data_IF_732195231817
#
_entry.id   IF_732195231817
#
_cell.length_a   1.000
_cell.length_b   1.000
_cell.length_c   1.000
_cell.angle_alpha   90.00
_cell.angle_beta   90.00
_cell.angle_gamma   90.00
#
_symmetry.space_group_name_H-M   'P 1'
#
loop_
_entity.id
_entity.type
_entity.pdbx_description
1 polymer ?
#
# COMPACT_ATOMS: atom_id res chain seq x y z
N UNK A 1 -22.11 -78.89 -0.52
CA UNK A 1 -21.17 -77.96 -1.74
C UNK A 1 -22.33 -76.89 -2.34
N UNK A 2 -22.57 -75.49 -1.07
CA UNK A 2 -23.19 -74.42 -1.80
C UNK A 2 -21.97 -73.24 -1.10
N UNK A 3 -21.35 -72.30 -1.56
CA UNK A 3 -20.38 -71.33 -0.59
C UNK A 3 -21.59 -70.10 -0.52
N UNK A 4 -20.98 -69.75 0.66
CA UNK A 4 -22.18 -68.72 1.06
C UNK A 4 -21.15 -67.36 1.06
N UNK A 5 -20.84 -66.40 -0.21
CA UNK A 5 -20.62 -65.24 -0.54
C UNK A 5 -20.71 -64.10 0.65
N UNK A 6 -19.69 -63.57 1.79
CA UNK A 6 -19.76 -62.73 2.53
C UNK A 6 -19.59 -61.48 1.62
N UNK A 7 -20.36 -60.52 1.36
CA UNK A 7 -20.51 -59.00 1.11
C UNK A 7 -19.74 -58.22 2.12
N UNK A 8 -18.67 -57.70 1.69
CA UNK A 8 -17.53 -56.63 2.75
C UNK A 8 -18.39 -55.66 1.90
N UNK A 9 -19.58 -54.79 2.49
CA UNK A 9 -19.23 -53.38 2.43
C UNK A 9 -18.15 -52.36 2.88
N UNK A 10 -17.25 -52.10 2.30
CA UNK A 10 -16.66 -50.62 2.55
C UNK A 10 -17.20 -49.86 2.18
N UNK A 11 -17.65 -48.63 3.66
CA UNK A 11 -18.03 -47.61 3.89
C UNK A 11 -17.24 -46.49 3.51
N UNK A 12 -16.64 -46.09 2.54
CA UNK A 12 -16.27 -44.72 1.97
C UNK A 12 -16.65 -43.69 2.91
N UNK A 13 -15.65 -43.49 3.91
CA UNK A 13 -15.65 -42.15 4.90
C UNK A 13 -14.60 -41.03 4.12
N UNK A 14 -16.05 -40.17 3.21
CA UNK A 14 -15.60 -39.29 2.65
C UNK A 14 -14.91 -37.93 3.53
N UNK A 15 -14.27 -38.19 4.20
CA UNK A 15 -13.73 -37.07 5.05
C UNK A 15 -13.46 -35.43 3.91
N UNK A 16 -14.94 -34.69 4.53
CA UNK A 16 -15.26 -33.28 3.54
C UNK A 16 -13.73 -32.77 3.43
N UNK A 17 -13.02 -32.20 2.09
CA UNK A 17 -12.28 -31.16 2.81
C UNK A 17 -13.39 -29.81 2.46
N UNK A 18 -13.40 -29.71 3.82
CA UNK A 18 -13.78 -28.47 4.67
C UNK A 18 -12.70 -27.26 4.06
N UNK A 19 -12.67 -27.17 2.75
CA UNK A 19 -11.92 -25.42 2.32
C UNK A 19 -11.97 -24.79 3.52
N UNK A 20 -11.16 -24.35 4.47
CA UNK A 20 -10.97 -22.95 5.65
C UNK A 20 -11.25 -22.27 4.32
N UNK A 21 -12.01 -21.34 4.73
CA UNK A 21 -11.73 -19.92 3.42
C UNK A 21 -10.67 -19.55 4.56
N UNK A 22 -10.26 -18.65 3.76
CA UNK A 22 -8.88 -17.79 4.49
C UNK A 22 -9.91 -17.12 5.83
N UNK A 23 -9.34 -17.00 6.79
CA UNK A 23 -10.04 -15.91 8.14
C UNK A 23 -9.78 -14.89 7.14
N UNK A 24 -10.68 -14.03 6.96
CA UNK A 24 -10.60 -12.44 6.88
C UNK A 24 -9.91 -11.79 7.95
N UNK A 25 -8.63 -11.26 7.56
CA UNK A 25 -8.09 -10.16 8.32
C UNK A 25 -9.00 -9.65 9.22
N UNK A 26 -9.04 -9.61 10.25
CA UNK A 26 -9.82 -8.60 11.08
C UNK A 26 -8.81 -7.22 11.50
N UNK A 27 -9.75 -6.38 10.06
CA UNK A 27 -9.64 -4.94 10.11
C UNK A 27 -10.18 -3.81 11.11
N UNK A 28 -10.44 -4.20 11.31
CA UNK A 28 -11.17 -3.29 13.32
C UNK A 28 -10.37 -2.63 14.03
N UNK A 29 -10.25 -1.27 13.98
CA UNK A 29 -9.32 -0.63 15.29
C UNK A 29 -9.79 0.51 16.27
N UNK A 30 -9.89 0.43 17.41
CA UNK A 30 -10.76 0.91 18.34
C UNK A 30 -10.01 2.41 18.58
N UNK A 31 -10.84 3.39 19.26
CA UNK A 31 -9.76 4.37 20.06
C UNK A 31 -8.62 4.52 20.45
N UNK A 32 -8.73 3.28 21.52
CA UNK A 32 -7.55 2.94 22.26
C UNK A 32 -6.86 2.50 21.31
N UNK A 33 -6.51 1.82 20.68
CA UNK A 33 -5.68 1.30 19.51
C UNK A 33 -5.09 2.27 18.74
N UNK A 34 -6.01 3.54 17.95
CA UNK A 34 -5.13 5.40 17.77
C UNK A 34 -4.55 5.49 18.76
N UNK A 35 -5.07 5.46 20.10
CA UNK A 35 -4.58 6.16 21.67
C UNK A 35 -2.74 6.20 21.51
N UNK A 36 -2.69 4.08 21.97
CA UNK A 36 -1.62 3.53 22.35
C UNK A 36 -0.92 3.61 20.97
N UNK A 37 -1.00 3.85 19.59
CA UNK A 37 -0.43 4.03 18.55
C UNK A 37 0.50 5.53 18.96
N UNK A 38 -0.51 6.64 19.23
CA UNK A 38 0.60 7.82 19.80
C UNK A 38 1.60 7.75 20.67
N UNK A 39 1.92 6.54 21.37
CA UNK A 39 2.75 6.23 22.25
C UNK A 39 4.18 5.47 21.39
N UNK A 40 4.35 5.62 20.10
CA UNK A 40 4.99 5.13 19.43
C UNK A 40 6.10 5.99 18.63
N UNK A 41 7.41 5.64 18.43
CA UNK A 41 7.69 6.37 17.29
C UNK A 41 7.44 6.19 16.37
N UNK A 42 7.75 7.11 15.12
CA UNK A 42 7.60 7.24 13.65
C UNK A 42 7.99 5.47 13.43
N UNK A 43 9.02 5.40 13.29
CA UNK A 43 9.68 4.29 12.56
C UNK A 43 8.87 2.68 13.46
N UNK A 44 8.68 2.83 14.64
CA UNK A 44 7.53 1.81 15.03
C UNK A 44 6.27 1.65 14.28
N UNK A 45 6.13 2.72 14.50
CA UNK A 45 4.61 3.22 13.40
C UNK A 45 3.99 2.99 12.22
N UNK A 46 4.94 3.44 11.41
CA UNK A 46 5.22 3.69 10.35
C UNK A 46 6.14 2.16 9.10
N UNK A 47 6.89 2.03 10.04
CA UNK A 47 7.90 1.68 8.96
C UNK A 47 8.33 0.15 9.48
N UNK A 48 8.19 -0.35 10.68
CA UNK A 48 8.74 -1.37 11.26
C UNK A 48 7.31 -2.17 12.11
N UNK A 49 5.84 -1.31 12.23
CA UNK A 49 5.01 -2.02 12.45
C UNK A 49 4.81 -3.15 13.71
N UNK A 50 5.21 -2.55 14.22
CA UNK A 50 5.28 -3.10 15.87
C UNK A 50 4.47 -3.81 16.91
N UNK A 51 3.00 -3.24 16.06
CA UNK A 51 1.99 -4.00 16.61
C UNK A 51 0.60 -4.26 15.84
N UNK A 52 -0.28 -4.97 15.87
CA UNK A 52 -1.07 -5.32 14.73
C UNK A 52 -1.82 -4.50 14.52
N UNK A 53 -2.13 -3.02 15.17
CA UNK A 53 -2.87 -1.52 14.58
C UNK A 53 -1.88 -0.70 14.59
N UNK A 54 -0.86 -0.73 13.83
CA UNK A 54 0.23 0.36 13.34
C UNK A 54 0.07 0.44 12.01
N UNK A 55 0.23 1.56 11.60
CA UNK A 55 -0.26 1.61 9.81
C UNK A 55 0.45 0.86 9.17
N UNK A 56 1.58 0.02 9.56
CA UNK A 56 2.57 -0.36 8.45
C UNK A 56 2.06 -1.63 8.85
N UNK A 57 1.73 -2.20 9.81
CA UNK A 57 0.95 -3.91 10.23
C UNK A 57 -0.44 -3.70 9.71
N UNK A 58 -1.18 -2.99 9.47
CA UNK A 58 -2.89 -2.92 8.77
C UNK A 58 -2.31 -2.71 7.42
N UNK A 59 -1.68 -2.20 6.66
CA UNK A 59 -1.61 -1.72 5.50
C UNK A 59 -0.80 -3.33 4.87
N UNK A 60 -0.10 -3.84 5.61
CA UNK A 60 0.49 -5.21 4.92
C UNK A 60 -0.36 -6.10 5.05
N UNK A 61 -1.45 -6.26 6.28
CA UNK A 61 -2.65 -7.10 6.02
C UNK A 61 -3.91 -6.48 4.75
N UNK A 62 -3.27 -5.55 4.23
CA UNK A 62 -4.54 -4.75 3.09
C UNK A 62 -5.58 -4.60 3.96
N UNK A 63 -5.35 -4.22 5.64
CA UNK A 63 -6.34 -2.88 6.28
C UNK A 63 -6.59 -1.83 5.44
N UNK A 64 -6.67 -1.52 4.35
CA UNK A 64 -6.18 -0.02 4.14
C UNK A 64 -7.07 1.12 4.56
N UNK A 65 -8.02 0.53 4.97
CA UNK A 65 -8.92 2.22 5.69
C UNK A 65 -8.60 2.20 6.77
N UNK A 66 -8.30 1.08 7.19
CA UNK A 66 -8.02 1.34 9.18
C UNK A 66 -6.23 1.89 9.31
N UNK A 67 -5.55 1.61 8.04
CA UNK A 67 -4.57 2.15 8.38
C UNK A 67 -3.91 3.45 8.01
N UNK A 68 -5.30 4.03 6.92
CA UNK A 68 -5.64 5.55 6.71
C UNK A 68 -5.86 5.85 7.97
N UNK A 69 -7.05 5.52 8.98
CA UNK A 69 -7.17 6.39 10.17
C UNK A 69 -6.53 5.90 10.95
N UNK A 70 -5.56 5.20 11.17
CA UNK A 70 -4.28 5.33 12.18
C UNK A 70 -3.42 6.21 11.27
N UNK A 71 -2.94 6.52 10.21
CA UNK A 71 -2.09 7.09 9.50
C UNK A 71 -2.77 8.82 10.19
N UNK A 72 -4.13 9.11 9.97
CA UNK A 72 -4.73 10.28 9.58
C UNK A 72 -4.58 10.78 11.40
N UNK A 73 -4.94 10.01 12.48
CA UNK A 73 -4.68 10.05 13.80
C UNK A 73 -3.44 10.29 14.07
N UNK A 74 -2.51 9.85 13.66
CA UNK A 74 -1.21 10.25 14.19
C UNK A 74 -0.11 11.47 13.34
N UNK A 75 -1.18 11.51 12.38
CA UNK A 75 -0.70 12.64 11.81
C UNK A 75 -0.78 13.72 12.61
N UNK A 76 -2.53 13.66 13.08
CA UNK A 76 -3.18 14.80 13.58
C UNK A 76 -2.93 15.41 15.20
N UNK A 77 -2.60 14.06 16.26
CA UNK A 77 -2.02 14.40 17.16
C UNK A 77 -1.14 14.11 17.67
N UNK A 78 0.40 13.63 17.00
CA UNK A 78 1.36 13.71 17.25
C UNK A 78 2.52 15.08 17.01
N UNK A 79 2.85 15.63 17.98
CA UNK A 79 3.32 16.99 17.67
C UNK A 79 5.09 16.98 17.45
N UNK A 80 5.64 16.16 17.49
CA UNK A 80 7.20 15.91 17.28
C UNK A 80 7.33 15.34 16.62
N UNK A 81 6.71 15.16 15.24
CA UNK A 81 7.05 14.90 13.58
C UNK A 81 7.96 16.25 12.86
N UNK A 82 9.22 15.85 12.48
CA UNK A 82 9.90 15.94 11.76
C UNK A 82 9.12 16.50 10.08
N UNK A 83 9.72 17.45 9.69
CA UNK A 83 8.91 17.74 8.56
C UNK A 83 9.13 16.45 7.48
N UNK A 84 10.36 15.33 7.14
CA UNK A 84 10.40 14.83 6.61
C UNK A 84 9.27 13.38 6.87
N UNK A 85 9.06 13.01 8.15
CA UNK A 85 8.18 12.47 9.01
C UNK A 85 6.99 12.85 8.25
N UNK A 86 6.64 13.90 8.16
CA UNK A 86 5.01 14.40 7.99
C UNK A 86 4.92 13.98 6.56
N UNK A 87 6.09 14.33 5.82
CA UNK A 87 5.82 13.95 4.21
C UNK A 87 5.46 12.39 4.24
N UNK A 88 6.66 11.66 4.71
CA UNK A 88 6.75 10.24 4.83
C UNK A 88 4.93 9.51 4.85
N UNK A 89 4.34 10.06 6.38
CA UNK A 89 3.18 9.95 7.03
C UNK A 89 2.09 10.37 5.75
N UNK A 90 2.32 11.31 5.55
CA UNK A 90 1.01 12.22 4.23
C UNK A 90 1.59 11.02 2.71
N UNK A 91 2.41 10.59 2.36
CA UNK A 91 2.55 9.99 1.75
C UNK A 91 1.94 8.43 1.48
N UNK A 92 2.08 7.95 3.07
CA UNK A 92 1.98 6.91 3.19
C UNK A 92 -0.04 6.71 3.21
N UNK A 93 -0.45 7.80 3.90
CA UNK A 93 -1.90 7.95 4.17
C UNK A 93 -2.53 8.02 2.34
N UNK A 94 -1.85 8.66 1.52
CA UNK A 94 -2.72 8.98 0.28
C UNK A 94 -2.86 7.52 -0.42
N UNK A 95 -1.48 6.71 -0.11
CA UNK A 95 -1.78 5.40 -0.65
C UNK A 95 -2.55 4.13 -0.22
N UNK A 96 -3.03 4.40 1.11
CA UNK A 96 -3.61 4.07 1.91
C UNK A 96 -5.16 4.64 1.42
N UNK A 97 -5.27 5.26 1.38
CA UNK A 97 -6.72 5.90 0.92
C UNK A 97 -7.12 5.63 -0.84
N UNK A 98 -6.39 5.56 -1.31
CA UNK A 98 -6.09 5.32 -2.55
C UNK A 98 -6.31 3.45 -3.20
N UNK A 99 -5.81 2.68 -2.06
CA UNK A 99 -6.05 1.07 -1.75
C UNK A 99 -7.53 0.94 -1.13
N UNK A 100 -7.82 1.35 -0.57
CA UNK A 100 -9.36 1.68 0.21
C UNK A 100 -10.13 1.92 -0.79
N UNK A 101 -9.90 2.86 -2.18
CA UNK A 101 -10.88 2.80 -3.07
C UNK A 101 -11.35 4.70 -3.07
N UNK A 102 -10.77 5.42 -2.19
CA UNK A 102 -10.80 6.64 -2.00
C UNK A 102 -9.75 7.55 -2.71
N UNK A 103 -10.13 6.91 -3.92
CA UNK A 103 -9.09 8.06 -5.20
C UNK A 103 -9.09 9.15 -4.96
N UNK A 104 -10.08 10.11 -4.91
CA UNK A 104 -10.23 11.58 -4.96
C UNK A 104 -9.71 12.03 -3.65
N UNK A 105 -10.12 11.75 -2.17
CA UNK A 105 -8.97 11.79 -1.35
C UNK A 105 -7.47 11.86 -1.29
N UNK A 106 -7.64 10.54 -1.57
CA UNK A 106 -5.38 10.15 -2.30
C UNK A 106 -5.06 11.17 -2.93
N UNK A 107 -5.67 11.73 -4.03
CA UNK A 107 -4.81 12.55 -4.78
C UNK A 107 -4.68 14.12 -4.18
N UNK A 108 -5.52 14.05 -3.34
CA UNK A 108 -5.40 15.40 -2.46
C UNK A 108 -4.42 15.60 -1.37
N UNK A 109 -4.44 14.51 -1.13
CA UNK A 109 -3.15 14.29 -0.03
C UNK A 109 -1.73 14.07 -0.54
N UNK A 110 -1.48 13.03 -1.68
CA UNK A 110 -0.94 12.44 -2.48
C UNK A 110 0.20 13.65 -2.78
N UNK A 111 -0.24 15.16 -3.53
CA UNK A 111 0.18 16.15 -4.11
C UNK A 111 0.58 17.13 -2.67
N UNK A 112 0.33 16.69 -1.51
CA UNK A 112 0.93 17.39 -0.33
C UNK A 112 1.64 16.61 0.35
N UNK A 113 2.19 15.90 -0.04
CA UNK A 113 3.47 14.49 0.38
C UNK A 113 4.71 15.13 -0.16
N UNK A 114 4.48 16.43 -1.20
CA UNK A 114 5.86 17.28 -2.11
C UNK A 114 6.60 17.85 -1.05
N UNK A 115 7.75 17.51 -1.41
CA UNK A 115 8.85 18.41 -0.24
C UNK A 115 8.85 19.70 -0.97
N UNK A 116 9.16 20.52 0.00
CA UNK A 116 9.99 22.36 -0.73
C UNK A 116 10.71 22.60 -1.64
N UNK A 117 10.61 23.18 -2.47
CA UNK A 117 11.79 22.56 -3.87
C UNK A 117 13.27 23.50 -3.26
N UNK A 118 12.84 24.54 -2.32
CA UNK A 118 14.10 24.85 -1.26
C UNK A 118 14.97 23.58 -0.49
N UNK A 119 13.98 22.32 -0.11
CA UNK A 119 14.88 21.35 0.38
C UNK A 119 15.92 20.36 -0.15
N UNK A 120 17.03 20.55 0.26
CA UNK A 120 18.30 20.07 -0.24
C UNK A 120 17.68 18.79 -1.31
N UNK A 121 18.34 18.44 -2.12
CA UNK A 121 18.01 16.76 -2.83
C UNK A 121 18.74 15.98 -1.49
N UNK A 122 18.38 14.84 -1.38
CA UNK A 122 17.92 13.44 -0.60
C UNK A 122 19.54 12.82 -1.25
N UNK A 123 20.27 12.66 0.08
CA UNK A 123 21.39 12.34 -0.35
C UNK A 123 21.49 11.20 -1.23
N UNK A 124 21.01 10.22 -1.64
CA UNK A 124 21.13 9.42 -2.83
C UNK A 124 20.58 9.81 -4.13
N UNK A 125 20.01 10.86 -4.07
CA UNK A 125 19.61 11.85 -5.45
C UNK A 125 18.23 11.19 -5.53
N UNK A 126 17.75 10.73 -4.99
CA UNK A 126 16.15 10.02 -5.19
C UNK A 126 15.31 11.92 -5.46
N UNK A 127 14.56 11.40 -6.71
CA UNK A 127 13.37 12.73 -6.56
C UNK A 127 12.30 12.36 -6.57
N UNK A 128 12.34 12.44 -5.09
CA UNK A 128 10.85 12.39 -4.03
C UNK A 128 9.80 12.91 -4.76
N UNK A 129 9.86 14.42 -5.14
CA UNK A 129 8.98 14.96 -5.61
C UNK A 129 7.95 14.73 -7.41
N UNK A 130 9.15 14.12 -8.42
CA UNK A 130 8.75 13.30 -9.04
C UNK A 130 8.27 12.21 -9.06
N UNK A 131 8.45 11.29 -8.31
CA UNK A 131 7.41 9.92 -7.89
C UNK A 131 6.43 10.52 -7.46
N UNK A 132 6.24 11.32 -6.26
CA UNK A 132 4.90 11.69 -5.65
C UNK A 132 3.84 12.65 -7.34
N UNK A 133 4.22 13.45 -7.90
CA UNK A 133 3.87 13.79 -9.05
C UNK A 133 3.28 12.90 -10.12
N UNK A 134 3.95 11.84 -10.46
CA UNK A 134 3.52 10.78 -10.93
C UNK A 134 2.59 10.09 -10.64
N UNK A 135 2.65 9.96 -9.07
CA UNK A 135 1.27 8.83 -8.76
C UNK A 135 0.33 9.77 -8.70
N UNK A 136 0.62 11.17 -8.04
CA UNK A 136 -0.77 11.74 -8.12
C UNK A 136 -1.25 11.66 -9.65
N UNK A 137 -0.65 12.30 -10.84
CA UNK A 137 -1.01 12.13 -11.96
C UNK A 137 -1.69 10.78 -12.40
N UNK A 138 -1.50 9.54 -11.94
CA UNK A 138 -2.24 8.40 -12.34
C UNK A 138 -3.80 8.36 -11.51
N UNK A 139 -3.50 9.29 -10.25
CA UNK A 139 -5.16 8.86 -9.20
C UNK A 139 -5.97 9.94 -9.97
N UNK A 140 -5.46 11.70 -10.82
CA UNK A 140 -6.51 12.28 -11.33
C UNK A 140 -6.56 12.06 -12.90
N UNK A 141 -5.94 10.58 -13.39
CA UNK A 141 -5.94 10.19 -14.83
C UNK A 141 -5.56 11.58 -16.04
N UNK A 142 -4.74 12.07 -15.20
CA UNK A 142 -3.15 13.04 -16.47
C UNK A 142 -2.34 12.13 -16.80
N UNK A 143 -3.00 11.38 -18.15
CA UNK A 143 -1.78 10.66 -18.59
C UNK A 143 -0.33 11.56 -18.80
N UNK A 144 -0.28 12.22 -19.44
CA UNK A 144 0.81 13.26 -20.29
C UNK A 144 2.02 13.84 -18.89
N UNK A 145 0.58 14.00 -17.43
CA UNK A 145 1.99 14.56 -16.40
C UNK A 145 2.52 12.73 -15.77
N UNK A 146 2.00 11.96 -16.23
CA UNK A 146 2.22 10.17 -15.97
C UNK A 146 3.41 10.24 -16.37
N UNK A 147 3.57 10.39 -17.82
CA UNK A 147 4.36 9.85 -18.82
C UNK A 147 5.75 10.90 -18.56
N UNK A 148 5.71 12.21 -18.55
CA UNK A 148 6.53 13.30 -18.24
C UNK A 148 7.61 12.50 -16.73
N UNK A 149 6.63 12.61 -15.25
CA UNK A 149 7.19 12.08 -14.45
C UNK A 149 7.60 10.89 -14.83
N UNK A 150 7.25 9.89 -15.44
CA UNK A 150 8.40 8.52 -16.03
C UNK A 150 9.07 8.85 -16.98
N UNK A 151 9.19 9.50 -17.73
CA UNK A 151 10.48 9.35 -18.33
C UNK A 151 11.55 10.29 -17.46
N UNK A 152 11.07 11.29 -16.73
CA UNK A 152 12.36 12.34 -15.40
C UNK A 152 12.63 11.34 -14.55
N UNK A 153 11.79 10.67 -13.96
CA UNK A 153 12.56 9.26 -12.50
C UNK A 153 13.10 8.45 -13.19
N UNK A 154 12.81 7.71 -14.60
CA UNK A 154 13.79 6.82 -15.53
C UNK A 154 15.10 7.13 -15.50
N UNK A 155 15.47 8.45 -16.37
CA UNK A 155 16.71 8.88 -16.45
C UNK A 155 17.70 9.56 -15.40
N UNK A 156 16.88 9.06 -14.32
CA UNK A 156 17.28 9.92 -12.88
C UNK A 156 18.01 8.74 -12.41
N UNK A 157 19.56 8.92 -11.57
CA UNK A 157 21.05 8.14 -11.25
C UNK A 157 20.13 7.39 -10.14
N UNK A 158 20.13 6.43 -9.92
CA UNK A 158 20.18 5.92 -8.56
C UNK A 158 19.41 4.38 -8.17
N UNK A 159 18.96 3.40 -7.21
CA UNK A 159 18.88 2.24 -7.45
C UNK A 159 17.34 2.33 -6.60
N UNK A 160 16.79 4.05 -6.04
CA UNK A 160 15.41 4.68 -5.66
C UNK A 160 14.63 4.81 -6.71
N UNK A 161 15.55 5.57 -7.74
CA UNK A 161 15.07 6.31 -8.71
C UNK A 161 14.19 5.32 -9.85
N UNK A 162 15.35 4.30 -10.36
CA UNK A 162 14.72 3.13 -10.77
C UNK A 162 13.48 2.47 -10.73
N UNK A 163 13.81 2.22 -9.04
CA UNK A 163 12.45 1.14 -8.52
C UNK A 163 11.47 1.77 -8.23
N UNK A 164 11.06 2.72 -8.05
CA UNK A 164 10.40 3.95 -8.35
C UNK A 164 9.58 4.26 -9.57
N UNK A 165 10.51 4.05 -10.91
CA UNK A 165 9.88 4.24 -12.20
C UNK A 165 9.38 3.47 -12.46
N UNK A 166 9.98 2.17 -11.72
CA UNK A 166 8.98 0.76 -12.65
C UNK A 166 7.67 1.00 -12.04
N UNK A 167 7.27 1.54 -10.77
CA UNK A 167 6.07 1.71 -9.94
C UNK A 167 5.06 2.58 -11.23
N UNK A 168 5.48 3.91 -11.67
CA UNK A 168 4.99 4.63 -12.57
C UNK A 168 4.44 4.35 -14.04
N UNK A 169 5.65 3.19 -14.44
CA UNK A 169 5.74 2.66 -15.53
C UNK A 169 4.68 1.13 -15.44
N UNK A 170 4.15 0.85 -14.67
CA UNK A 170 3.07 0.13 -14.00
C UNK A 170 1.67 0.90 -14.32
N UNK A 171 1.77 2.25 -13.67
CA UNK A 171 0.82 2.89 -13.79
C UNK A 171 0.48 3.26 -15.22
N UNK A 172 1.02 3.40 -16.24
CA UNK A 172 1.06 3.63 -17.23
C UNK A 172 0.36 2.47 -18.42
N UNK A 173 1.27 1.30 -17.51
CA UNK A 173 0.36 0.27 -18.31
C UNK A 173 -1.13 -0.38 -17.95
N UNK A 174 -1.22 -0.14 -16.46
CA UNK A 174 -2.66 -0.07 -16.33
C UNK A 174 -3.58 0.97 -15.79
N UNK A 175 -3.12 2.22 -16.93
CA UNK A 175 -3.96 3.51 -16.54
C UNK A 175 -5.40 3.22 -16.30
N UNK A 176 -6.31 2.82 -16.86
CA UNK A 176 -7.72 3.14 -16.59
C UNK A 176 -8.47 2.17 -15.54
N UNK A 177 -7.36 1.53 -14.94
CA UNK A 177 -7.87 0.77 -13.75
C UNK A 177 -7.51 1.37 -12.50
N UNK A 178 -8.09 0.88 -11.10
CA UNK A 178 -7.91 1.23 -9.85
C UNK A 178 -6.42 1.46 -9.38
N UNK A 179 -6.12 1.99 -8.41
CA UNK A 179 -4.67 2.27 -7.85
C UNK A 179 -4.35 0.96 -7.34
N UNK A 180 -4.55 -0.04 -7.19
CA UNK A 180 -4.74 -1.01 -6.54
C UNK A 180 -4.08 -2.29 -7.45
N UNK A 181 -5.12 -2.38 -8.55
CA UNK A 181 -4.84 -3.16 -9.17
C UNK A 181 -3.52 -2.62 -10.34
N UNK A 182 -3.30 -1.19 -10.21
CA UNK A 182 -2.60 -0.97 -11.24
C UNK A 182 -1.14 -1.29 -10.30
N UNK A 183 -1.23 -0.81 -8.89
CA UNK A 183 0.08 -1.06 -8.10
C UNK A 183 0.54 -3.04 -7.91
N UNK A 184 -0.54 -3.54 -7.42
CA UNK A 184 -0.04 -4.53 -7.28
C UNK A 184 -0.38 -6.08 -7.88
N UNK A 185 -0.93 -5.56 -9.29
CA UNK A 185 -1.31 -6.49 -10.64
C UNK A 185 0.06 -7.20 -11.29
N UNK A 186 0.35 -8.57 -11.19
CA UNK A 186 1.31 -8.77 -11.86
C UNK A 186 0.87 -8.62 -13.50
N UNK A 187 0.10 -8.31 -13.82
CA UNK A 187 -0.40 -8.04 -15.40
C UNK A 187 0.31 -6.50 -15.65
N UNK A 188 0.19 -5.60 -14.72
CA UNK A 188 0.38 -4.32 -14.74
C UNK A 188 1.81 -4.01 -14.66
N UNK A 189 2.69 -5.37 -14.87
CA UNK A 189 4.22 -5.15 -14.03
C UNK A 189 4.96 -4.74 -15.70
N UNK A 190 5.60 -3.99 -15.95
CA UNK A 190 6.06 -3.33 -17.13
C UNK A 190 7.09 -4.56 -17.72
N UNK A 191 6.99 -4.66 -18.90
CA UNK A 191 7.79 -6.13 -19.03
C UNK A 191 9.73 -5.81 -19.29
N UNK A 192 10.54 -6.43 -19.24
CA UNK A 192 12.15 -6.84 -18.67
C UNK A 192 12.54 -5.28 -19.95
#
# INVERSE_FOLDING_TARGET
MKSLALAIAIAALTCGTAWCAPERADCSITPQDLQSNLSLSFAEFDQDGVTATTARALGDRKCDAAAAQATEHYLAYRPDLSASEINILTWHLAQYLAAAGDERTAAKVMLAARRPPANPPESDGFEWNTYVVGSWAFLIKDRQALEAATSRLSAAPGVRNGMNAKVLRRFSKCFDRSYIEAYDSVSCEPGS
#
